data_IF_893716946278
#
_entry.id   IF_893716946278
#
_cell.length_a   1.000
_cell.length_b   1.000
_cell.length_c   1.000
_cell.angle_alpha   90.00
_cell.angle_beta   90.00
_cell.angle_gamma   90.00
#
_symmetry.space_group_name_H-M   'P 1'
#
loop_
_entity.id
_entity.type
_entity.pdbx_description
1 polymer ?
#
# COMPACT_ATOMS: atom_id res chain seq x y z
N UNK A 1 1.57 23.62 -2.78
CA UNK A 1 1.81 22.29 -3.13
C UNK A 1 0.50 22.01 -4.15
N UNK A 2 1.07 21.76 -5.51
CA UNK A 2 0.08 21.10 -6.86
C UNK A 2 -0.54 19.80 -6.36
N UNK A 3 -1.49 19.66 -6.29
CA UNK A 3 -2.78 18.18 -5.79
C UNK A 3 -3.37 18.05 -6.82
N UNK A 4 -3.50 17.68 -8.22
CA UNK A 4 -4.74 17.21 -8.98
C UNK A 4 -5.65 16.46 -9.05
N UNK A 5 -7.02 16.56 -9.32
CA UNK A 5 -8.15 15.72 -8.45
C UNK A 5 -8.86 16.02 -9.92
N UNK A 6 -9.19 14.67 -10.38
CA UNK A 6 -10.40 14.31 -11.59
C UNK A 6 -11.62 13.57 -10.89
N UNK A 7 -12.27 13.78 -11.37
CA UNK A 7 -13.76 13.21 -10.82
C UNK A 7 -14.68 13.49 -12.22
N UNK A 8 -15.18 12.58 -12.52
CA UNK A 8 -15.43 12.02 -14.03
C UNK A 8 -16.47 10.75 -13.08
N UNK A 9 -17.46 11.59 -13.63
CA UNK A 9 -19.12 11.05 -13.64
C UNK A 9 -19.85 10.80 -14.71
N UNK A 10 -20.19 9.66 -15.32
CA UNK A 10 -20.99 9.01 -16.33
C UNK A 10 -22.48 8.31 -15.84
N UNK A 11 -23.63 9.13 -15.71
CA UNK A 11 -25.27 8.53 -15.53
C UNK A 11 -25.37 8.19 -16.94
N UNK A 12 -25.06 6.64 -16.86
CA UNK A 12 -25.61 5.38 -17.88
C UNK A 12 -27.59 5.34 -17.95
N UNK A 13 -28.07 5.30 -16.66
CA UNK A 13 -29.75 5.58 -16.66
C UNK A 13 -29.79 5.70 -15.22
N UNK A 14 -31.24 5.61 -14.42
CA UNK A 14 -31.29 6.27 -13.32
C UNK A 14 -30.89 5.29 -12.18
N UNK A 15 -30.65 3.85 -12.90
CA UNK A 15 -30.12 2.70 -12.04
C UNK A 15 -28.57 2.31 -12.20
N UNK A 16 -28.11 3.07 -12.85
CA UNK A 16 -26.66 2.49 -13.74
C UNK A 16 -26.21 3.94 -13.90
N UNK A 17 -24.62 3.56 -12.82
CA UNK A 17 -23.90 4.71 -12.86
C UNK A 17 -22.30 4.51 -13.22
N UNK A 18 -21.52 4.77 -13.74
CA UNK A 18 -19.86 5.09 -13.30
C UNK A 18 -19.24 6.27 -12.72
N UNK A 19 -18.37 5.87 -12.10
CA UNK A 19 -17.39 6.60 -11.57
C UNK A 19 -15.82 6.93 -11.67
N UNK A 20 -15.25 7.60 -12.30
CA UNK A 20 -13.66 7.31 -12.22
C UNK A 20 -13.26 8.63 -11.26
N UNK A 21 -12.43 8.53 -10.40
CA UNK A 21 -11.77 9.28 -9.85
C UNK A 21 -10.17 9.36 -9.91
N UNK A 22 -9.34 10.27 -10.16
CA UNK A 22 -7.78 10.77 -9.85
C UNK A 22 -7.79 11.39 -8.61
N UNK A 23 -7.02 11.02 -8.00
CA UNK A 23 -6.20 12.17 -7.24
C UNK A 23 -4.77 11.73 -6.69
N UNK A 24 -4.00 13.11 -6.73
CA UNK A 24 -2.67 12.73 -6.21
C UNK A 24 -2.68 13.35 -4.76
N UNK A 25 -1.64 12.73 -4.18
CA UNK A 25 -1.15 13.91 -3.33
C UNK A 25 0.33 14.36 -3.02
N UNK A 26 0.94 14.64 -2.45
CA UNK A 26 2.50 15.21 -2.20
C UNK A 26 2.34 14.59 -0.42
N UNK A 27 3.62 14.07 -0.07
CA UNK A 27 4.17 13.95 1.68
C UNK A 27 5.53 14.15 0.98
N UNK A 28 5.50 15.46 2.67
CA UNK A 28 6.97 15.91 2.81
C UNK A 28 7.57 14.71 3.87
N UNK A 29 8.86 14.78 3.29
CA UNK A 29 9.59 13.88 4.34
C UNK A 29 9.63 14.90 5.83
N UNK A 30 9.52 14.07 6.85
CA UNK A 30 9.75 14.99 8.31
C UNK A 30 10.69 15.76 8.50
N UNK A 31 10.91 16.79 9.63
CA UNK A 31 12.31 17.52 10.23
C UNK A 31 13.18 16.53 10.47
N UNK A 32 12.69 15.34 11.34
CA UNK A 32 13.63 14.39 11.98
C UNK A 32 14.34 13.72 10.75
N UNK A 33 13.60 13.25 9.55
CA UNK A 33 14.41 12.43 8.59
C UNK A 33 15.21 13.64 7.63
N UNK A 34 15.29 14.31 7.45
CA UNK A 34 15.59 15.81 7.14
C UNK A 34 17.40 15.70 7.90
N UNK A 35 17.25 15.74 9.13
CA UNK A 35 18.23 16.13 9.71
C UNK A 35 19.29 15.32 9.78
N UNK A 36 20.75 15.84 9.31
CA UNK A 36 21.57 15.32 9.22
C UNK A 36 22.22 14.61 10.55
N UNK A 37 21.52 14.36 12.07
CA UNK A 37 22.54 13.98 13.25
C UNK A 37 22.72 13.15 13.57
N UNK A 38 23.57 11.99 13.44
CA UNK A 38 23.39 10.97 13.77
C UNK A 38 23.52 10.68 15.59
N UNK A 39 22.55 10.07 15.44
CA UNK A 39 22.19 9.61 16.84
C UNK A 39 22.98 7.90 17.21
N UNK A 40 23.61 7.90 18.09
CA UNK A 40 24.79 6.88 18.35
C UNK A 40 24.51 6.52 19.76
N UNK A 41 23.52 6.87 20.99
CA UNK A 41 23.06 6.85 21.74
C UNK A 41 23.28 5.42 22.41
N UNK A 42 22.84 4.35 21.51
CA UNK A 42 22.97 2.82 20.98
C UNK A 42 24.25 2.59 20.41
N UNK A 43 25.50 1.96 20.58
CA UNK A 43 26.30 1.51 19.31
C UNK A 43 25.69 0.38 19.26
N UNK A 44 24.89 -0.25 19.28
CA UNK A 44 24.29 -1.51 18.23
C UNK A 44 22.92 -0.97 17.17
N UNK A 45 22.82 0.35 17.59
CA UNK A 45 21.87 0.68 16.63
C UNK A 45 22.04 2.17 16.57
N UNK A 46 22.92 2.89 15.42
CA UNK A 46 23.14 4.03 14.74
C UNK A 46 22.33 4.56 13.63
N UNK A 47 21.85 5.72 14.03
CA UNK A 47 20.98 6.03 13.00
C UNK A 47 21.00 7.38 12.61
N UNK A 48 20.50 7.79 11.85
CA UNK A 48 20.97 9.60 10.69
C UNK A 48 19.62 9.64 10.01
N UNK A 49 19.74 11.07 9.59
CA UNK A 49 18.75 11.40 8.57
C UNK A 49 19.34 11.62 7.69
N UNK A 50 18.47 12.40 6.50
CA UNK A 50 18.88 12.62 4.89
C UNK A 50 18.46 13.66 4.48
N UNK A 51 19.11 14.77 4.05
CA UNK A 51 19.01 16.19 3.96
C UNK A 51 18.44 15.81 2.13
N UNK A 52 19.20 15.01 1.53
CA UNK A 52 18.31 14.66 0.03
C UNK A 52 17.25 13.62 -0.43
N UNK A 53 16.80 13.78 0.92
CA UNK A 53 15.30 13.16 0.82
C UNK A 53 13.99 14.06 -0.37
N UNK A 54 13.76 13.30 -1.06
CA UNK A 54 12.53 13.75 -2.25
C UNK A 54 11.35 13.77 -1.28
N UNK A 55 10.52 14.60 -1.57
CA UNK A 55 8.63 14.19 -1.50
C UNK A 55 8.44 13.38 -1.94
N UNK A 56 7.56 12.59 -1.44
CA UNK A 56 7.02 11.02 -2.15
C UNK A 56 5.35 11.55 -2.58
N UNK A 57 5.32 10.79 -3.52
CA UNK A 57 3.90 11.01 -4.42
C UNK A 57 3.36 10.01 -4.16
N UNK A 58 1.82 10.12 -3.93
CA UNK A 58 0.59 9.40 -3.99
C UNK A 58 -0.44 9.49 -5.22
N UNK A 59 -0.40 8.46 -6.07
CA UNK A 59 -1.19 8.39 -7.10
C UNK A 59 -2.76 8.00 -6.32
N UNK A 60 -3.89 8.34 -6.75
CA UNK A 60 -4.70 7.14 -6.41
C UNK A 60 -5.59 6.97 -7.33
N UNK A 61 -5.87 6.15 -7.88
CA UNK A 61 -6.91 5.79 -8.82
C UNK A 61 -8.08 5.43 -8.46
N UNK A 62 -9.38 5.68 -8.82
CA UNK A 62 -10.37 4.44 -7.83
C UNK A 62 -11.69 4.62 -8.75
N UNK A 63 -12.15 3.37 -9.39
CA UNK A 63 -13.19 3.16 -10.30
C UNK A 63 -14.50 2.74 -9.58
N UNK A 64 -15.16 3.34 -9.62
CA UNK A 64 -16.70 2.65 -9.03
C UNK A 64 -18.01 2.47 -10.19
N UNK A 65 -18.74 1.47 -10.25
CA UNK A 65 -19.86 1.04 -10.93
C UNK A 65 -20.99 0.56 -10.57
N UNK A 66 -21.69 1.28 -10.63
CA UNK A 66 -23.26 0.19 -9.70
C UNK A 66 -24.07 0.00 -11.02
N UNK A 67 -24.89 -1.04 -11.26
CA UNK A 67 -26.08 -1.27 -11.96
C UNK A 67 -27.43 -2.00 -11.00
N UNK A 68 -28.48 -1.56 -11.70
CA UNK A 68 -29.64 -2.31 -10.65
C UNK A 68 -30.90 -2.33 -11.53
N UNK A 69 -31.13 -3.78 -11.95
CA UNK A 69 -32.44 -4.24 -12.53
C UNK A 69 -33.21 -4.14 -11.83
N UNK A 70 -34.47 -3.08 -11.77
CA UNK A 70 -35.42 -2.99 -10.96
C UNK A 70 -36.53 -4.70 -10.98
N UNK A 71 -36.24 -4.52 -12.41
CA UNK A 71 -37.90 -5.88 -12.84
C UNK A 71 -37.40 -7.50 -12.52
N UNK A 72 -35.81 -7.09 -12.18
CA UNK A 72 -35.14 -8.84 -11.61
C UNK A 72 -34.79 -8.91 -10.44
N UNK A 73 -35.20 -7.76 -9.84
CA UNK A 73 -33.88 -6.79 -8.22
C UNK A 73 -32.51 -7.99 -8.04
N UNK A 74 -32.22 -7.42 -9.27
CA UNK A 74 -31.28 -7.85 -9.67
C UNK A 74 -29.91 -6.51 -9.30
N UNK A 75 -28.88 -6.48 -9.32
CA UNK A 75 -27.73 -5.76 -8.77
C UNK A 75 -26.34 -6.37 -8.57
N UNK A 76 -25.41 -5.34 -9.30
CA UNK A 76 -23.90 -5.66 -9.22
C UNK A 76 -23.59 -4.36 -8.79
N UNK A 77 -22.39 -4.39 -7.79
CA UNK A 77 -21.69 -2.90 -7.52
C UNK A 77 -19.83 -3.70 -7.93
N UNK A 78 -19.44 -2.76 -8.58
CA UNK A 78 -17.52 -3.55 -8.69
C UNK A 78 -17.05 -1.60 -8.01
N UNK A 79 -16.13 -2.03 -7.26
CA UNK A 79 -14.95 -0.86 -6.45
C UNK A 79 -13.72 -1.59 -6.96
N UNK A 80 -12.93 -0.82 -7.39
CA UNK A 80 -11.67 -0.82 -8.04
C UNK A 80 -10.94 0.73 -7.42
N UNK A 81 -9.73 -0.09 -6.60
CA UNK A 81 -9.18 0.97 -6.41
C UNK A 81 -7.41 0.81 -6.28
N UNK A 82 -6.35 1.53 -7.09
CA UNK A 82 -5.35 1.63 -7.57
C UNK A 82 -4.46 2.49 -6.78
N UNK A 83 -3.41 2.01 -5.79
CA UNK A 83 -2.87 3.15 -5.23
C UNK A 83 -0.92 3.06 -5.74
N UNK A 84 -0.75 4.14 -6.08
CA UNK A 84 0.90 4.21 -6.51
C UNK A 84 1.79 5.06 -5.95
N UNK A 85 2.88 4.49 -4.88
CA UNK A 85 3.65 5.72 -4.37
C UNK A 85 5.00 5.89 -4.79
N UNK A 86 5.28 6.56 -5.53
CA UNK A 86 6.94 7.24 -5.89
C UNK A 86 6.93 7.97 -5.03
N UNK A 87 8.99 7.91 -4.81
CA UNK A 87 9.43 8.49 -4.03
C UNK A 87 9.16 8.07 -2.71
N UNK A 88 8.77 7.14 -1.91
CA UNK A 88 8.26 6.74 -0.83
C UNK A 88 9.22 7.00 0.04
N UNK A 89 9.31 6.95 0.70
CA UNK A 89 10.37 6.82 1.88
C UNK A 89 10.50 5.71 2.86
N UNK A 90 11.69 5.26 2.70
CA UNK A 90 11.58 3.71 3.28
C UNK A 90 13.21 3.88 4.13
N UNK A 91 12.73 3.68 5.50
CA UNK A 91 14.11 3.23 5.68
C UNK A 91 15.00 2.08 5.46
N UNK A 92 16.74 2.55 4.95
CA UNK A 92 17.40 1.60 4.70
C UNK A 92 18.36 1.13 5.66
N UNK A 93 18.53 0.00 5.56
CA UNK A 93 19.15 -0.68 6.79
C UNK A 93 20.31 -1.53 6.06
N UNK A 94 21.83 -0.88 7.04
CA UNK A 94 23.03 -1.82 6.81
C UNK A 94 23.42 -2.17 7.70
N UNK A 95 23.76 -3.81 8.30
CA UNK A 95 23.70 -4.71 9.04
C UNK A 95 25.16 -5.10 9.12
N UNK A 96 26.53 -5.03 10.15
CA UNK A 96 27.78 -5.65 10.33
C UNK A 96 27.02 -6.70 10.90
N UNK A 97 27.99 -7.80 10.63
CA UNK A 97 27.82 -8.95 10.46
C UNK A 97 29.06 -9.22 11.43
N UNK A 98 30.14 -8.23 11.67
CA UNK A 98 31.22 -8.76 12.38
C UNK A 98 30.69 -8.35 14.07
N UNK A 99 30.31 -7.33 13.88
CA UNK A 99 29.81 -6.16 14.67
C UNK A 99 28.48 -5.95 15.99
N UNK A 100 27.11 -6.85 14.98
CA UNK A 100 26.47 -6.82 14.88
C UNK A 100 25.38 -5.49 14.85
N UNK A 101 26.25 -4.41 14.79
CA UNK A 101 25.40 -3.01 14.52
C UNK A 101 24.97 -3.39 13.55
N UNK A 102 24.05 -2.25 13.65
CA UNK A 102 22.99 -1.88 12.67
C UNK A 102 22.70 0.05 12.45
N UNK A 103 23.06 0.62 10.98
CA UNK A 103 22.98 1.48 10.60
C UNK A 103 21.44 1.71 9.77
N UNK A 104 21.27 2.84 10.28
CA UNK A 104 19.62 3.03 9.36
C UNK A 104 19.99 4.57 8.98
N UNK A 105 19.53 5.12 7.50
CA UNK A 105 18.91 5.89 6.99
C UNK A 105 18.00 5.91 6.47
N UNK A 106 16.66 7.06 6.59
CA UNK A 106 15.35 7.24 5.36
C UNK A 106 16.26 7.49 4.34
N UNK A 107 15.43 6.87 3.12
CA UNK A 107 16.07 7.00 2.00
C UNK A 107 15.12 6.58 0.64
N UNK A 108 14.46 7.35 -0.01
CA UNK A 108 13.69 7.44 -1.20
C UNK A 108 13.51 6.16 -2.03
N UNK A 109 12.59 5.85 -2.04
CA UNK A 109 12.61 4.13 -3.03
C UNK A 109 10.82 3.98 -3.78
N UNK A 110 11.26 3.66 -4.93
CA UNK A 110 9.99 3.23 -6.05
C UNK A 110 9.46 1.77 -6.34
N UNK A 111 8.47 1.59 -6.69
CA UNK A 111 7.73 0.49 -6.46
C UNK A 111 6.99 0.04 -6.05
N UNK A 112 6.59 0.76 -5.10
CA UNK A 112 5.52 0.68 -4.29
C UNK A 112 3.86 0.50 -4.39
N UNK A 113 3.51 0.43 -5.33
CA UNK A 113 1.67 0.18 -5.20
C UNK A 113 1.10 -1.26 -4.60
N UNK A 114 -0.44 -0.74 -4.18
CA UNK A 114 -1.58 -1.53 -3.86
C UNK A 114 -2.61 -1.43 -4.90
N UNK A 115 -3.12 -2.75 -5.21
CA UNK A 115 -5.03 -2.77 -5.63
C UNK A 115 -5.96 -3.57 -4.61
N UNK A 116 -6.35 -2.85 -4.73
CA UNK A 116 -8.01 -3.84 -4.24
C UNK A 116 -8.98 -3.67 -4.84
N UNK A 117 -10.06 -4.93 -5.10
CA UNK A 117 -11.09 -4.72 -5.49
C UNK A 117 -12.30 -5.79 -4.92
N UNK A 118 -13.75 -4.72 -5.07
CA UNK A 118 -14.47 -5.12 -4.54
C UNK A 118 -15.31 -5.62 -5.88
N UNK A 119 -16.21 -6.70 -5.54
CA UNK A 119 -17.67 -7.13 -6.47
C UNK A 119 -18.97 -7.06 -5.82
N UNK A 120 -19.62 -6.99 -5.43
CA UNK A 120 -21.28 -7.23 -4.94
C UNK A 120 -21.93 -7.78 -6.34
N UNK A 121 -22.69 -8.50 -5.74
CA UNK A 121 -23.78 -9.36 -6.33
C UNK A 121 -24.75 -9.82 -5.73
N UNK A 122 -26.18 -9.21 -6.23
CA UNK A 122 -27.43 -9.43 -5.18
C UNK A 122 -28.59 -9.50 -6.62
N UNK A 123 -29.42 -10.51 -6.23
CA UNK A 123 -30.25 -11.30 -7.21
C UNK A 123 -31.31 -11.90 -6.25
N UNK A 124 -32.19 -11.39 -6.39
CA UNK A 124 -33.62 -12.69 -6.44
C UNK A 124 -34.09 -13.55 -6.74
N UNK A 125 -34.36 -14.67 -7.10
CA UNK A 125 -34.75 -15.87 -7.72
C UNK A 125 -35.88 -16.59 -7.81
N UNK A 126 -36.83 -16.78 -8.59
CA UNK A 126 -38.28 -17.61 -8.45
C UNK A 126 -39.24 -16.61 -8.90
N UNK A 127 -40.33 -16.72 -9.26
CA UNK A 127 -41.34 -16.12 -9.59
C UNK A 127 -41.45 -14.94 -8.65
N UNK A 128 -41.88 -15.51 -7.29
CA UNK A 128 -42.09 -15.14 -6.10
C UNK A 128 -41.10 -14.32 -5.47
N UNK A 129 -39.73 -14.73 -6.16
CA UNK A 129 -38.37 -14.16 -5.44
C UNK A 129 -38.16 -14.10 -3.95
N UNK A 130 -38.61 -15.12 -3.67
CA UNK A 130 -38.18 -15.95 -2.01
C UNK A 130 -37.10 -16.10 -1.57
N UNK A 131 -36.11 -16.43 -2.91
CA UNK A 131 -34.67 -16.26 -2.70
C UNK A 131 -33.87 -15.77 -2.83
N UNK A 132 -33.06 -14.69 -1.94
CA UNK A 132 -32.29 -13.76 -2.44
C UNK A 132 -31.18 -14.42 -2.49
N UNK A 133 -30.13 -13.99 -3.26
CA UNK A 133 -28.31 -14.34 -2.74
C UNK A 133 -27.57 -13.17 -2.90
N UNK A 134 -26.60 -13.14 -2.45
CA UNK A 134 -26.06 -11.92 -2.21
C UNK A 134 -25.03 -12.43 -2.11
N UNK A 135 -23.78 -11.88 -2.87
CA UNK A 135 -22.29 -12.36 -3.09
C UNK A 135 -21.36 -11.00 -2.58
N UNK A 136 -20.63 -11.07 -2.01
CA UNK A 136 -19.04 -10.01 -1.70
C UNK A 136 -17.54 -10.94 -2.30
N UNK A 137 -17.12 -10.29 -3.09
CA UNK A 137 -15.89 -10.81 -3.57
C UNK A 137 -14.75 -9.63 -3.18
N UNK A 138 -14.12 -9.76 -2.43
CA UNK A 138 -12.51 -8.87 -2.15
C UNK A 138 -11.76 -9.45 -2.43
N UNK A 139 -10.56 -8.34 -3.30
CA UNK A 139 -9.22 -9.23 -3.61
C UNK A 139 -8.39 -7.76 -3.41
N UNK A 140 -7.34 -7.93 -2.62
CA UNK A 140 -6.04 -6.83 -2.40
C UNK A 140 -4.74 -7.84 -3.18
N UNK A 141 -4.48 -6.79 -3.55
CA UNK A 141 -2.63 -7.05 -3.77
C UNK A 141 -2.10 -5.70 -3.64
N UNK A 142 -0.89 -5.91 -2.71
CA UNK A 142 0.20 -5.15 -2.40
C UNK A 142 1.28 -5.34 -2.95
N UNK A 143 2.64 -4.63 -3.59
CA UNK A 143 3.44 -4.38 -3.78
C UNK A 143 4.26 -3.75 -3.12
N UNK A 144 5.30 -4.03 -2.01
CA UNK A 144 5.88 -3.17 -0.91
C UNK A 144 7.64 -3.51 -1.67
N UNK A 145 8.48 -2.79 -1.67
CA UNK A 145 9.63 -2.55 -2.03
C UNK A 145 10.44 -1.51 -0.57
N UNK A 146 11.27 -2.39 -0.14
CA UNK A 146 11.62 -2.21 0.82
C UNK A 146 13.30 -1.93 0.51
N UNK A 147 14.68 -1.18 1.11
CA UNK A 147 15.88 -1.82 1.17
C UNK A 147 16.19 -2.38 2.05
N UNK A 148 16.87 -3.57 1.55
CA UNK A 148 17.62 -4.51 2.43
C UNK A 148 19.28 -4.62 2.33
N UNK A 149 19.99 -4.54 2.71
CA UNK A 149 21.28 -5.14 2.92
C UNK A 149 21.87 -5.71 4.27
N UNK A 150 23.06 -6.40 3.61
CA UNK A 150 24.15 -6.66 4.75
C UNK A 150 25.24 -6.87 4.23
N UNK A 151 26.41 -7.11 4.61
CA UNK A 151 27.68 -7.22 4.31
C UNK A 151 28.46 -7.92 5.42
N UNK A 152 29.03 -9.18 4.71
CA UNK A 152 30.00 -9.35 5.60
C UNK A 152 31.34 -9.56 5.05
N UNK A 153 31.94 -8.65 4.04
CA UNK A 153 32.85 -8.19 3.84
C UNK A 153 33.68 -6.91 5.17
N UNK A 154 34.54 -7.50 5.38
CA UNK A 154 35.33 -6.71 6.40
C UNK A 154 36.37 -5.52 6.19
N UNK A 155 35.79 -5.49 4.90
CA UNK A 155 37.08 -3.90 3.93
C UNK A 155 35.95 -3.11 3.73
N UNK A 156 34.22 -3.17 3.96
CA UNK A 156 33.73 -2.24 3.94
C UNK A 156 33.70 -1.34 5.06
N UNK A 157 34.04 -1.87 6.27
CA UNK A 157 33.93 -1.34 7.38
C UNK A 157 35.13 -0.43 8.14
N UNK A 158 36.82 -0.63 7.12
CA UNK A 158 37.57 -0.17 7.67
C UNK A 158 37.59 1.17 7.87
N UNK A 159 36.99 1.92 7.20
CA UNK A 159 37.05 3.51 6.69
C UNK A 159 35.50 3.78 6.90
N UNK A 160 35.00 3.34 7.60
CA UNK A 160 34.00 4.12 8.16
C UNK A 160 34.19 5.12 9.16
N UNK A 161 34.81 5.73 9.66
CA UNK A 161 34.85 6.19 11.11
C UNK A 161 35.37 7.40 10.40
N UNK A 162 35.15 8.48 11.12
CA UNK A 162 35.42 10.19 11.33
C UNK A 162 37.12 10.14 12.43
N UNK A 163 37.84 10.83 12.16
CA UNK A 163 39.31 11.30 12.58
C UNK A 163 39.04 11.62 14.64
N UNK A 164 37.57 11.69 14.91
CA UNK A 164 37.19 11.91 16.04
C UNK A 164 36.77 10.41 16.79
N UNK A 165 36.38 8.82 16.02
CA UNK A 165 36.06 8.09 16.39
C UNK A 165 34.65 7.93 16.20
N UNK A 166 33.71 9.09 15.33
CA UNK A 166 32.66 9.19 15.13
C UNK A 166 31.94 8.04 13.95
N UNK A 167 31.25 7.01 14.04
CA UNK A 167 30.84 6.83 12.54
C UNK A 167 30.08 7.84 11.75
N UNK A 168 30.80 7.72 10.33
CA UNK A 168 30.60 8.40 9.14
C UNK A 168 29.28 7.91 8.22
N UNK A 169 28.05 7.93 8.73
CA UNK A 169 26.76 7.01 7.91
C UNK A 169 27.05 7.65 6.02
N UNK A 170 27.64 8.25 5.68
CA UNK A 170 28.01 8.71 4.41
C UNK A 170 28.51 7.40 4.17
N UNK A 171 29.57 6.99 4.07
CA UNK A 171 31.10 6.64 3.66
C UNK A 171 30.26 4.87 4.40
N UNK A 172 29.35 4.74 5.42
CA UNK A 172 28.87 3.62 5.69
C UNK A 172 27.37 2.88 4.00
N UNK A 173 26.94 3.81 3.73
CA UNK A 173 25.56 3.64 2.44
C UNK A 173 26.48 4.01 1.75
N UNK A 174 27.79 4.29 1.69
CA UNK A 174 28.78 4.27 0.14
C UNK A 174 29.27 3.06 -0.42
N UNK A 175 29.97 2.56 0.90
CA UNK A 175 30.40 1.06 0.66
C UNK A 175 29.70 0.11 0.46
N UNK A 176 28.21 -0.02 1.19
CA UNK A 176 27.87 -0.95 0.57
C UNK A 176 26.22 -0.67 -0.23
N UNK A 177 26.22 -2.06 -1.36
CA UNK A 177 25.27 -1.89 -2.01
C UNK A 177 23.76 -2.16 -1.37
N UNK A 178 23.05 -1.27 -1.19
CA UNK A 178 22.37 -1.71 -1.17
C UNK A 178 21.10 -1.92 -1.92
N UNK A 179 20.54 -3.34 -1.66
CA UNK A 179 19.37 -4.14 -2.01
C UNK A 179 18.13 -4.24 -1.80
N UNK A 180 17.38 -4.43 -2.96
CA UNK A 180 15.93 -4.15 -2.87
C UNK A 180 15.12 -5.32 -2.49
N UNK A 181 14.55 -5.32 -1.51
CA UNK A 181 13.57 -6.24 -1.62
C UNK A 181 12.03 -6.47 -1.81
N UNK A 182 11.75 -7.06 -2.30
CA UNK A 182 9.95 -6.99 -2.61
C UNK A 182 9.20 -8.18 -2.01
N UNK A 183 8.15 -7.67 -1.36
CA UNK A 183 7.19 -8.20 -0.77
C UNK A 183 5.65 -7.90 -1.47
N UNK A 184 5.09 -9.44 -1.79
CA UNK A 184 4.00 -9.73 -2.35
C UNK A 184 3.15 -10.02 -1.47
N UNK A 185 1.89 -9.38 -1.37
CA UNK A 185 0.70 -9.89 -0.81
C UNK A 185 -0.51 -9.95 -1.20
N UNK A 186 -1.13 -11.26 -1.50
CA UNK A 186 -2.16 -11.01 -1.67
C UNK A 186 -3.62 -12.15 -1.08
N UNK A 187 -4.38 -11.38 -1.29
CA UNK A 187 -5.78 -11.61 -0.25
C UNK A 187 -6.90 -11.87 -1.04
N UNK A 188 -7.41 -12.49 -0.98
CA UNK A 188 -8.91 -12.95 -1.21
C UNK A 188 -10.19 -13.18 -0.33
N UNK A 189 -11.04 -12.35 0.25
CA UNK A 189 -12.16 -12.57 0.71
C UNK A 189 -13.80 -12.87 -0.22
N UNK A 190 -14.30 -13.43 0.53
CA UNK A 190 -15.81 -14.10 -0.45
C UNK A 190 -16.49 -13.84 0.76
N UNK A 191 -17.86 -13.67 0.54
CA UNK A 191 -18.69 -13.89 1.58
C UNK A 191 -20.19 -14.18 0.89
N UNK A 192 -20.80 -15.22 1.23
CA UNK A 192 -21.72 -15.45 0.21
C UNK A 192 -23.08 -15.98 1.33
N UNK A 193 -24.17 -14.93 0.96
CA UNK A 193 -25.39 -15.39 2.02
C UNK A 193 -26.80 -15.60 0.78
N UNK A 194 -26.93 -17.03 1.46
CA UNK A 194 -28.39 -17.33 0.86
C UNK A 194 -29.28 -17.40 2.09
N UNK A 195 -30.68 -16.38 0.99
CA UNK A 195 -32.05 -15.67 2.76
C UNK A 195 -32.99 -16.33 1.88
N UNK A 196 -34.12 -17.30 2.27
CA UNK A 196 -35.54 -17.81 2.08
C UNK A 196 -36.10 -16.54 2.88
N UNK A 197 -37.11 -16.26 2.28
CA UNK A 197 -38.58 -15.48 3.39
C UNK A 197 -39.19 -15.65 1.96
N UNK A 198 -40.56 -16.19 2.44
CA UNK A 198 -41.84 -15.79 2.39
C UNK A 198 -42.78 -15.29 3.33
N UNK A 199 -44.43 -15.19 3.19
CA UNK A 199 -44.96 -14.21 4.46
C UNK A 199 -44.88 -15.38 5.77
N UNK A 200 -44.57 -16.66 6.14
CA UNK A 200 -44.10 -17.57 7.11
C UNK A 200 -43.02 -17.32 8.02
N UNK A 201 -42.23 -17.47 6.93
CA UNK A 201 -40.64 -18.11 7.32
C UNK A 201 -39.51 -16.94 6.99
N UNK A 202 -38.49 -16.74 7.49
CA UNK A 202 -37.36 -16.59 7.17
C UNK A 202 -36.28 -17.08 7.51
N UNK A 203 -35.42 -17.22 6.54
CA UNK A 203 -34.04 -18.53 6.67
C UNK A 203 -33.14 -17.80 6.25
N UNK A 204 -31.97 -17.94 6.77
CA UNK A 204 -30.94 -17.06 5.92
C UNK A 204 -29.56 -18.08 6.47
N UNK A 205 -28.50 -18.09 5.43
CA UNK A 205 -26.76 -19.28 5.37
C UNK A 205 -26.39 -17.97 4.97
N UNK A 206 -25.09 -17.72 6.28
CA UNK A 206 -24.05 -16.68 5.73
C UNK A 206 -22.84 -17.69 5.58
N UNK A 207 -22.05 -18.24 5.26
CA UNK A 207 -20.39 -18.38 4.78
C UNK A 207 -19.49 -17.12 4.89
#
# INVERSE_FOLDING_TARGET
>A
NWAPRVDFRWKISNTSQIRVRYNASMGQPSMTDLLEVTDNSNPLHISTGNAGLRSSWNNRFNVFYNNYIVEKQMGWMVNANYNQNNNNISTATVYNTETGARYTRPMNINGNWNTNGNLMFNTAIGPKKYFNVHTFTGINYGHNVGYQSSTSDGSAWGNIYNPDGSVNMDKVFENVTLDKATTKTTSINENLRFNFRNDLLEVGVNS
#
